data_IF_576581936893
#
_entry.id   IF_576581936893
#
_cell.length_a   1.000
_cell.length_b   1.000
_cell.length_c   1.000
_cell.angle_alpha   90.00
_cell.angle_beta   90.00
_cell.angle_gamma   90.00
#
_symmetry.space_group_name_H-M   'P 1'
#
loop_
_entity.id
_entity.type
_entity.pdbx_description
1 polymer ?
#
# COMPACT_ATOMS: atom_id res chain seq x y z
N UNK A 1 19.10 49.67 184.31
CA UNK A 1 19.65 50.84 183.33
C UNK A 1 19.46 50.28 181.85
N UNK A 2 18.35 50.82 181.05
CA UNK A 2 17.59 49.36 180.60
C UNK A 2 16.89 50.87 179.29
N UNK A 3 17.54 51.18 178.09
CA UNK A 3 17.14 51.78 176.80
C UNK A 3 17.98 51.82 176.01
N UNK A 4 18.77 51.29 175.13
CA UNK A 4 19.63 51.50 174.07
C UNK A 4 19.15 50.37 173.06
N UNK A 5 18.38 49.22 173.46
CA UNK A 5 18.44 47.84 172.15
C UNK A 5 17.16 48.08 171.57
N UNK A 6 16.19 48.61 171.52
CA UNK A 6 15.31 48.63 170.28
C UNK A 6 15.34 49.53 169.29
N UNK A 7 16.08 50.90 169.92
CA UNK A 7 15.95 51.66 168.86
C UNK A 7 17.10 51.36 167.60
N UNK A 8 18.16 50.80 167.53
CA UNK A 8 18.99 49.80 166.35
C UNK A 8 17.97 49.09 166.01
N UNK A 9 17.47 48.45 166.50
CA UNK A 9 16.36 47.35 165.83
C UNK A 9 15.64 47.68 164.68
N UNK A 10 15.02 49.25 165.10
CA UNK A 10 14.49 49.52 164.13
C UNK A 10 14.75 50.45 163.00
N UNK A 11 16.25 50.86 163.58
CA UNK A 11 17.10 51.19 162.30
C UNK A 11 17.31 50.91 161.01
N UNK A 12 17.66 49.50 161.52
CA UNK A 12 18.17 48.12 160.74
C UNK A 12 16.84 47.65 159.86
N UNK A 13 15.44 47.84 160.24
CA UNK A 13 14.51 46.99 159.79
C UNK A 13 14.16 48.21 159.18
N UNK A 14 14.15 49.42 158.47
CA UNK A 14 13.86 50.42 157.97
C UNK A 14 14.65 50.61 156.88
N UNK A 15 16.31 50.54 157.51
CA UNK A 15 17.23 50.50 156.22
C UNK A 15 17.17 49.06 155.47
N UNK A 16 17.28 47.82 155.73
CA UNK A 16 16.54 46.94 154.71
C UNK A 16 15.57 47.17 154.24
N UNK A 17 14.48 47.66 154.88
CA UNK A 17 13.04 47.96 154.20
C UNK A 17 13.24 48.62 152.96
N UNK A 18 14.25 49.98 153.26
CA UNK A 18 14.06 51.05 152.14
C UNK A 18 15.44 50.04 150.76
N UNK A 19 16.23 48.88 151.14
CA UNK A 19 16.87 48.43 150.00
C UNK A 19 15.84 47.30 149.51
N UNK A 20 14.80 47.23 150.23
CA UNK A 20 14.37 45.99 148.93
C UNK A 20 13.32 46.93 148.46
N UNK A 21 12.57 48.13 148.77
CA UNK A 21 12.02 49.06 148.27
C UNK A 21 12.66 49.89 146.93
N UNK A 22 14.34 49.61 146.82
CA UNK A 22 14.84 50.33 145.78
C UNK A 22 15.37 49.27 144.94
N UNK A 23 14.77 47.86 145.17
CA UNK A 23 15.69 46.51 144.49
C UNK A 23 14.23 46.08 143.50
N UNK A 24 12.95 46.08 144.62
CA UNK A 24 11.61 45.68 143.82
C UNK A 24 11.39 46.54 142.44
N UNK A 25 12.14 47.70 141.82
CA UNK A 25 11.92 47.89 140.38
C UNK A 25 12.45 47.76 139.75
N UNK A 26 13.85 47.34 140.19
CA UNK A 26 14.82 46.42 138.85
C UNK A 26 14.67 45.29 139.18
N UNK A 27 14.21 44.91 139.81
CA UNK A 27 13.85 43.79 139.62
C UNK A 27 12.41 43.34 138.80
N UNK A 28 11.55 43.91 138.60
CA UNK A 28 10.58 43.94 137.92
C UNK A 28 11.24 44.69 136.21
N UNK A 29 11.99 45.59 136.13
CA UNK A 29 12.31 45.98 134.96
C UNK A 29 13.37 44.59 134.48
N UNK A 30 14.37 44.23 135.16
CA UNK A 30 14.94 42.98 134.55
C UNK A 30 14.18 41.76 134.40
N UNK A 31 12.85 41.38 134.50
CA UNK A 31 12.02 40.48 134.33
C UNK A 31 11.20 40.67 133.85
N UNK A 32 11.25 41.85 133.41
CA UNK A 32 10.52 42.62 132.03
C UNK A 32 11.15 42.41 130.56
N UNK A 33 12.13 42.62 130.48
CA UNK A 33 13.58 42.78 129.60
C UNK A 33 13.80 41.47 129.99
N UNK A 34 13.45 40.23 130.43
CA UNK A 34 14.17 39.00 130.50
C UNK A 34 12.67 38.23 129.49
N UNK A 35 11.64 38.84 130.01
CA UNK A 35 10.08 38.21 129.52
C UNK A 35 9.97 38.72 127.14
N UNK A 36 10.57 39.95 127.58
CA UNK A 36 10.59 40.63 126.21
C UNK A 36 11.69 39.46 125.14
N UNK A 37 12.71 39.20 125.76
CA UNK A 37 13.42 38.76 125.37
C UNK A 37 13.52 37.28 125.10
N UNK A 38 12.61 36.57 125.85
CA UNK A 38 12.06 35.48 126.23
C UNK A 38 11.02 34.85 124.60
N UNK A 39 10.19 36.29 125.01
CA UNK A 39 8.87 36.27 123.80
C UNK A 39 9.54 36.48 122.89
N UNK A 40 10.36 37.47 122.28
CA UNK A 40 11.30 37.78 120.72
C UNK A 40 11.98 36.67 120.82
N UNK A 41 13.05 35.54 121.54
CA UNK A 41 13.28 34.23 120.88
C UNK A 41 12.81 32.96 120.70
N UNK A 42 10.96 33.21 121.09
CA UNK A 42 9.72 32.43 120.89
C UNK A 42 9.68 32.33 119.70
N UNK A 43 9.23 34.32 119.24
CA UNK A 43 8.94 34.41 118.17
C UNK A 43 9.93 34.13 116.79
N UNK A 44 11.41 34.24 116.90
CA UNK A 44 12.40 34.29 116.12
C UNK A 44 12.27 32.44 115.57
N UNK A 45 12.33 32.04 117.09
CA UNK A 45 12.16 30.06 116.59
C UNK A 45 11.01 29.73 116.12
N UNK A 46 10.01 30.49 115.81
CA UNK A 46 9.00 30.27 115.78
C UNK A 46 8.70 30.79 113.91
N UNK A 47 9.53 31.74 113.46
CA UNK A 47 9.78 32.38 112.26
C UNK A 47 10.60 31.82 111.46
N UNK A 48 11.84 30.96 111.98
CA UNK A 48 13.27 30.09 111.77
C UNK A 48 12.69 28.85 111.45
N UNK A 49 11.32 28.65 112.27
CA UNK A 49 10.54 26.96 112.02
C UNK A 49 9.76 27.17 110.66
N UNK A 50 9.24 28.40 110.73
CA UNK A 50 8.21 28.21 109.72
C UNK A 50 9.52 28.46 107.99
N UNK A 51 10.23 28.98 108.03
CA UNK A 51 11.16 29.69 107.09
C UNK A 51 12.15 28.06 106.50
N UNK A 52 11.77 27.37 107.47
CA UNK A 52 12.59 26.00 107.30
C UNK A 52 11.56 24.93 106.31
N UNK A 53 10.68 25.01 107.58
CA UNK A 53 9.14 24.12 106.29
C UNK A 53 9.30 24.77 105.26
N UNK A 54 8.70 26.04 104.84
CA UNK A 54 8.82 26.49 103.69
C UNK A 54 9.73 26.43 102.69
N UNK A 55 11.15 26.19 102.86
CA UNK A 55 12.44 25.77 102.16
C UNK A 55 12.69 24.31 101.75
N UNK A 56 12.05 23.18 103.01
CA UNK A 56 11.87 21.90 102.41
C UNK A 56 10.51 22.26 101.68
N UNK A 57 9.72 22.28 101.84
CA UNK A 57 8.48 22.38 100.71
C UNK A 57 8.75 22.91 99.34
N UNK A 58 9.80 24.28 99.16
CA UNK A 58 10.10 24.98 98.24
C UNK A 58 11.17 23.63 97.15
N UNK A 59 12.24 23.23 98.16
CA UNK A 59 13.19 22.10 97.58
C UNK A 59 12.45 20.59 96.68
N UNK A 60 11.31 20.12 97.60
CA UNK A 60 10.19 19.01 97.66
C UNK A 60 9.57 19.26 95.90
N UNK A 61 9.28 20.47 95.74
CA UNK A 61 8.64 21.05 94.62
C UNK A 61 9.34 21.37 93.27
N UNK A 62 10.67 21.49 93.38
CA UNK A 62 11.98 21.85 92.48
C UNK A 62 12.25 20.43 92.25
N UNK A 63 12.52 19.48 93.23
CA UNK A 63 12.73 18.15 92.85
C UNK A 63 11.73 17.11 91.88
N UNK A 64 10.79 17.86 92.03
CA UNK A 64 9.31 17.14 91.59
C UNK A 64 9.17 18.07 90.17
N UNK A 65 9.10 19.29 89.87
CA UNK A 65 9.57 19.78 88.84
C UNK A 65 10.60 19.20 87.69
N UNK A 66 11.50 18.70 87.94
CA UNK A 66 13.05 18.42 87.59
C UNK A 66 12.97 17.11 87.16
N UNK A 67 11.95 15.77 87.81
CA UNK A 67 12.11 14.80 87.42
C UNK A 67 10.44 14.78 86.47
N UNK A 68 9.37 15.60 86.23
CA UNK A 68 9.15 16.07 85.27
C UNK A 68 9.55 16.37 83.89
N UNK A 69 10.50 17.30 84.34
CA UNK A 69 11.09 18.02 82.66
C UNK A 69 12.05 17.01 82.75
N UNK A 70 12.76 15.84 83.12
CA UNK A 70 13.23 15.33 82.59
C UNK A 70 12.32 13.79 81.84
N UNK A 71 11.47 13.66 82.73
CA UNK A 71 10.61 13.00 82.09
C UNK A 71 9.75 13.17 80.86
N UNK A 72 9.28 14.34 80.74
CA UNK A 72 9.00 15.53 79.36
C UNK A 72 10.21 15.17 78.40
N UNK A 73 11.04 15.44 78.57
CA UNK A 73 12.50 15.74 77.89
C UNK A 73 12.48 14.00 77.39
N UNK A 74 12.70 13.15 78.04
CA UNK A 74 12.74 11.73 77.31
C UNK A 74 11.71 11.02 76.62
N UNK A 75 10.42 11.64 76.81
CA UNK A 75 9.23 11.44 76.00
C UNK A 75 9.26 12.37 74.49
N UNK A 76 9.84 13.42 74.44
CA UNK A 76 10.31 14.26 73.16
C UNK A 76 11.58 13.69 72.81
N UNK A 77 12.33 12.96 73.42
CA UNK A 77 13.50 12.41 72.52
C UNK A 77 13.03 10.99 72.32
N UNK A 78 12.05 10.40 72.54
CA UNK A 78 11.24 8.73 72.36
C UNK A 78 10.36 9.11 71.11
N UNK A 79 9.97 10.12 71.21
CA UNK A 79 8.99 10.78 69.88
C UNK A 79 9.39 11.19 68.86
N UNK A 80 10.59 11.74 68.75
CA UNK A 80 11.82 12.12 67.75
C UNK A 80 12.37 11.00 67.17
N UNK A 81 13.08 10.19 68.28
CA UNK A 81 13.37 9.06 67.77
C UNK A 81 12.70 8.55 66.88
N UNK A 82 10.97 7.88 67.31
CA UNK A 82 10.19 7.40 66.60
C UNK A 82 9.88 8.11 65.16
N UNK A 83 9.40 9.58 65.12
CA UNK A 83 9.80 10.05 64.31
C UNK A 83 10.49 9.88 63.22
N UNK A 84 11.85 9.83 63.52
CA UNK A 84 12.82 9.96 62.33
C UNK A 84 12.50 8.26 61.96
N UNK A 85 12.35 7.30 63.09
CA UNK A 85 12.43 5.92 62.05
C UNK A 85 11.37 5.73 61.05
N UNK A 86 10.18 6.75 61.39
CA UNK A 86 8.85 6.41 60.69
C UNK A 86 9.21 7.13 59.40
N UNK A 87 9.93 8.18 59.79
CA UNK A 87 10.46 9.01 57.88
C UNK A 87 11.70 7.69 57.38
N UNK A 88 12.49 7.31 58.00
CA UNK A 88 13.29 6.81 57.21
C UNK A 88 12.66 5.50 56.75
N UNK A 89 12.04 4.64 57.35
CA UNK A 89 10.81 3.63 57.01
C UNK A 89 9.99 3.59 56.18
N UNK A 90 9.76 5.11 55.82
CA UNK A 90 8.97 5.07 54.54
C UNK A 90 9.73 5.75 53.80
N UNK A 91 10.77 6.70 53.58
CA UNK A 91 11.94 6.82 52.33
C UNK A 91 12.02 5.42 51.64
N UNK A 92 12.43 4.39 52.20
CA UNK A 92 12.64 3.50 51.94
C UNK A 92 11.77 2.45 51.65
N UNK A 93 10.68 2.28 51.90
CA UNK A 93 9.68 1.63 51.43
C UNK A 93 9.18 2.37 50.68
N UNK A 94 9.09 3.41 50.43
CA UNK A 94 8.30 4.73 49.26
C UNK A 94 9.08 4.64 48.20
N UNK A 95 10.49 4.83 48.01
CA UNK A 95 12.04 4.42 47.38
C UNK A 95 11.49 2.72 46.63
N UNK A 96 11.32 1.79 47.54
CA UNK A 96 11.58 0.50 46.79
C UNK A 96 10.22 0.51 45.93
N UNK A 97 8.80 0.47 46.56
CA UNK A 97 8.06 0.49 45.79
C UNK A 97 7.77 1.50 44.51
N UNK A 98 8.50 2.06 44.72
CA UNK A 98 8.35 3.23 43.39
C UNK A 98 9.46 2.60 42.14
N UNK A 99 10.81 2.43 42.42
CA UNK A 99 11.85 1.93 42.05
C UNK A 99 10.68 0.20 41.67
N UNK A 100 10.49 -0.43 42.17
CA UNK A 100 9.32 -1.95 41.63
C UNK A 100 9.09 -1.68 40.79
N UNK A 101 7.76 -0.69 40.88
CA UNK A 101 6.56 -0.17 39.80
C UNK A 101 7.18 0.32 38.78
N UNK A 102 7.92 1.06 39.10
CA UNK A 102 8.90 1.78 37.69
C UNK A 102 9.69 1.09 36.41
N UNK A 103 10.07 0.05 37.43
CA UNK A 103 10.87 -1.57 36.60
C UNK A 103 9.83 -2.38 36.37
N UNK A 104 8.72 -2.93 36.94
CA UNK A 104 7.18 -3.97 36.37
C UNK A 104 6.69 -2.74 35.37
N UNK A 105 6.76 -1.24 35.39
CA UNK A 105 5.82 -0.68 34.40
C UNK A 105 6.68 -0.64 32.73
N UNK A 106 8.26 -0.46 32.94
CA UNK A 106 9.33 -0.54 31.63
C UNK A 106 9.46 -1.85 31.17
N UNK A 107 9.12 -3.22 31.92
CA UNK A 107 8.79 -4.58 31.26
C UNK A 107 7.74 -4.31 30.80
N UNK A 108 6.46 -4.43 31.30
CA UNK A 108 5.09 -4.33 30.41
C UNK A 108 5.26 -3.41 29.74
N UNK A 109 5.71 -2.71 29.62
CA UNK A 109 5.85 -1.24 28.24
C UNK A 109 6.56 -1.95 27.12
N UNK A 110 7.73 -2.67 27.18
CA UNK A 110 8.69 -3.25 26.91
C UNK A 110 8.27 -4.40 25.91
N UNK A 111 7.32 -5.16 26.70
CA UNK A 111 6.61 -6.79 26.22
C UNK A 111 5.76 -6.28 25.20
N UNK A 112 5.06 -5.18 25.90
CA UNK A 112 3.39 -4.51 24.61
C UNK A 112 4.14 -4.15 23.63
N UNK A 113 5.00 -3.01 23.24
CA UNK A 113 6.09 -2.48 22.53
C UNK A 113 6.69 -3.50 21.62
N UNK A 114 7.64 -4.80 22.04
CA UNK A 114 7.68 -5.76 21.15
C UNK A 114 6.48 -6.89 20.39
N UNK A 115 5.54 -6.87 21.38
CA UNK A 115 4.82 -6.90 20.42
C UNK A 115 3.53 -6.66 19.29
N UNK A 116 3.49 -5.07 19.78
CA UNK A 116 3.48 -4.56 18.79
C UNK A 116 4.43 -4.64 17.80
N UNK A 117 5.63 -4.28 17.87
CA UNK A 117 6.29 -4.13 16.73
C UNK A 117 5.91 -5.57 15.84
N UNK A 118 5.80 -7.20 16.44
CA UNK A 118 6.20 -8.35 16.26
C UNK A 118 4.82 -8.37 15.27
N UNK A 119 3.27 -7.89 15.91
CA UNK A 119 2.48 -7.96 15.18
C UNK A 119 2.26 -6.98 14.32
N UNK A 120 3.09 -6.08 13.89
CA UNK A 120 2.63 -4.99 13.07
C UNK A 120 3.61 -5.54 11.93
N UNK A 121 4.74 -6.02 11.70
CA UNK A 121 5.80 -6.55 10.89
C UNK A 121 4.95 -7.79 10.30
N UNK A 122 4.38 -8.68 11.25
CA UNK A 122 3.66 -9.83 10.54
C UNK A 122 2.55 -9.10 10.15
N UNK A 123 1.51 -8.17 10.20
CA UNK A 123 0.69 -7.73 9.15
C UNK A 123 1.16 -6.84 8.04
N UNK A 124 2.32 -6.52 8.54
CA UNK A 124 3.14 -6.04 6.46
C UNK A 124 3.55 -6.91 5.82
N UNK A 125 4.19 -7.92 6.62
CA UNK A 125 4.53 -9.15 5.76
C UNK A 125 3.11 -9.82 4.72
N UNK A 126 2.26 -9.89 6.03
CA UNK A 126 0.46 -10.55 5.31
C UNK A 126 0.42 -9.66 4.30
N UNK A 127 0.23 -8.57 4.22
CA UNK A 127 0.31 -7.85 3.40
C UNK A 127 0.51 -7.36 2.23
N UNK A 128 1.95 -7.59 2.21
CA UNK A 128 3.28 -7.90 1.17
C UNK A 128 3.34 -8.76 0.59
N UNK A 129 2.73 -10.55 0.57
CA UNK A 129 1.73 -10.94 0.21
C UNK A 129 0.92 -11.07 -0.75
N UNK A 130 0.14 -10.54 0.13
CA UNK A 130 -1.42 -10.06 -0.39
C UNK A 130 -1.06 -9.82 -2.01
N UNK A 131 -0.33 -8.31 -1.76
CA UNK A 131 -0.22 -7.94 -3.13
C UNK A 131 0.61 -8.43 -4.12
N UNK A 132 1.61 -9.45 -3.49
CA UNK A 132 2.30 -10.04 -4.32
C UNK A 132 1.56 -11.10 -5.07
N UNK A 133 0.79 -11.86 -4.25
CA UNK A 133 -0.12 -12.51 -5.26
C UNK A 133 -1.12 -11.74 -5.94
N UNK A 134 -1.70 -10.71 -5.51
CA UNK A 134 -2.96 -9.84 -6.80
C UNK A 134 -1.78 -9.64 -7.88
N UNK A 135 -0.89 -9.11 -7.66
CA UNK A 135 0.35 -9.05 -8.62
C UNK A 135 1.04 -9.57 -9.81
N UNK A 136 1.45 -10.69 -9.15
CA UNK A 136 2.03 -12.05 -10.07
C UNK A 136 0.71 -12.48 -11.07
N UNK A 137 -0.25 -12.90 -11.02
CA UNK A 137 -0.70 -13.10 -12.17
C UNK A 137 -0.99 -12.07 -12.94
N UNK A 138 -1.09 -10.99 -13.01
CA UNK A 138 -0.97 -9.76 -14.09
C UNK A 138 0.46 -9.98 -14.80
N UNK A 139 1.42 -10.13 -14.17
CA UNK A 139 2.51 -10.50 -15.02
C UNK A 139 2.54 -11.34 -15.88
N UNK A 140 2.47 -12.02 -15.02
CA UNK A 140 2.55 -13.18 -16.10
C UNK A 140 1.08 -13.04 -17.37
N UNK A 141 0.19 -12.48 -17.02
CA UNK A 141 -0.64 -12.53 -18.12
C UNK A 141 0.04 -11.48 -19.13
N UNK A 142 0.52 -10.18 -18.60
CA UNK A 142 1.09 -9.80 -19.76
C UNK A 142 2.55 -10.16 -20.29
N UNK A 143 3.14 -10.68 -19.40
CA UNK A 143 4.02 -11.95 -20.62
C UNK A 143 3.61 -12.70 -21.92
N UNK A 144 2.47 -13.69 -20.79
CA UNK A 144 1.67 -14.67 -22.22
C UNK A 144 0.98 -13.71 -23.04
N UNK A 145 0.70 -12.32 -22.92
CA UNK A 145 0.18 -11.21 -24.16
C UNK A 145 1.44 -10.66 -24.96
N UNK A 146 2.45 -10.46 -24.59
CA UNK A 146 3.69 -10.02 -25.18
C UNK A 146 3.90 -11.09 -26.02
N UNK A 147 4.38 -12.52 -25.94
CA UNK A 147 4.65 -13.46 -26.62
C UNK A 147 3.14 -13.78 -27.83
N UNK A 148 1.76 -13.47 -27.13
CA UNK A 148 0.72 -13.58 -28.25
C UNK A 148 0.69 -12.60 -29.24
N UNK A 149 1.18 -11.59 -28.80
CA UNK A 149 1.22 -10.49 -30.00
C UNK A 149 2.88 -10.67 -30.90
N UNK A 150 3.75 -10.72 -30.41
CA UNK A 150 4.83 -11.16 -31.06
C UNK A 150 4.30 -12.24 -32.17
N UNK A 151 3.76 -13.63 -31.35
CA UNK A 151 3.36 -14.05 -32.48
C UNK A 151 2.64 -14.14 -33.52
N UNK A 152 1.59 -13.37 -33.38
CA UNK A 152 0.41 -12.45 -34.05
C UNK A 152 1.13 -11.81 -35.41
N UNK A 153 2.14 -10.91 -34.78
CA UNK A 153 2.82 -9.67 -35.92
C UNK A 153 3.96 -10.59 -36.56
N UNK A 154 4.56 -11.50 -36.43
CA UNK A 154 5.30 -12.89 -37.12
C UNK A 154 4.21 -13.58 -38.15
N UNK A 155 3.23 -13.92 -37.48
CA UNK A 155 2.62 -14.27 -38.18
C UNK A 155 1.58 -13.84 -39.69
N UNK A 156 1.37 -12.89 -39.19
CA UNK A 156 0.55 -11.45 -39.57
C UNK A 156 1.73 -11.29 -41.26
N UNK A 157 3.22 -11.11 -40.69
CA UNK A 157 4.62 -10.76 -41.54
C UNK A 157 4.74 -11.63 -42.62
N UNK A 158 4.57 -12.66 -42.77
CA UNK A 158 4.13 -14.24 -43.22
C UNK A 158 3.14 -14.56 -44.30
N UNK A 159 1.93 -13.64 -43.32
CA UNK A 159 0.49 -13.99 -44.69
C UNK A 159 0.62 -13.00 -45.51
N UNK A 160 1.20 -11.36 -45.13
CA UNK A 160 1.45 -10.36 -46.19
C UNK A 160 2.38 -11.25 -47.13
N UNK A 161 3.45 -11.31 -46.97
CA UNK A 161 4.67 -11.74 -47.86
C UNK A 161 4.03 -12.69 -48.64
N UNK A 162 3.41 -13.86 -47.95
CA UNK A 162 2.56 -14.79 -49.38
C UNK A 162 1.58 -14.34 -49.76
N UNK A 163 0.63 -13.28 -49.50
CA UNK A 163 -0.63 -12.56 -49.88
C UNK A 163 0.20 -11.83 -51.35
N UNK A 164 1.27 -11.25 -50.93
CA UNK A 164 2.10 -10.33 -52.48
C UNK A 164 2.63 -11.38 -53.36
N UNK A 165 2.85 -12.79 -52.61
CA UNK A 165 3.74 -13.14 -53.53
C UNK A 165 2.63 -13.69 -54.63
N UNK A 166 1.09 -14.32 -54.02
CA UNK A 166 0.17 -14.48 -54.88
C UNK A 166 -0.23 -13.41 -55.59
N UNK A 167 -0.31 -12.28 -55.34
CA UNK A 167 -0.62 -11.00 -56.12
C UNK A 167 0.33 -11.08 -57.27
N UNK A 168 1.31 -11.34 -57.11
CA UNK A 168 2.46 -10.77 -57.88
C UNK A 168 2.22 -12.36 -59.02
N UNK A 169 1.80 -13.37 -58.31
CA UNK A 169 1.86 -15.10 -59.56
C UNK A 169 0.59 -14.25 -60.59
N UNK A 170 -0.03 -13.85 -60.16
CA UNK A 170 -1.77 -13.23 -60.66
C UNK A 170 -1.39 -12.48 -61.61
N UNK A 171 -0.72 -11.42 -61.41
CA UNK A 171 -0.23 -10.01 -62.60
C UNK A 171 0.74 -11.04 -63.66
N UNK A 172 1.64 -11.95 -63.31
CA UNK A 172 2.20 -12.59 -64.11
C UNK A 172 1.50 -13.41 -65.06
N UNK A 173 0.51 -14.02 -64.34
CA UNK A 173 -0.12 -15.27 -65.04
C UNK A 173 -1.32 -14.22 -65.99
N UNK A 174 -1.69 -13.13 -65.20
CA UNK A 174 -2.39 -12.19 -66.48
C UNK A 174 -1.79 -11.41 -67.33
N UNK A 175 -0.21 -11.39 -67.33
CA UNK A 175 -0.07 -10.78 -68.46
C UNK A 175 0.39 -12.26 -69.20
N UNK A 176 0.86 -13.09 -68.91
CA UNK A 176 1.07 -14.20 -70.34
C UNK A 176 -0.19 -14.50 -70.83
N UNK A 177 -0.95 -14.58 -70.32
CA UNK A 177 -2.31 -14.85 -70.88
C UNK A 177 -2.69 -13.49 -71.96
N UNK A 178 -2.68 -12.67 -71.65
CA UNK A 178 -2.38 -11.22 -72.34
C UNK A 178 -2.11 -11.30 -73.95
N UNK A 179 -0.64 -11.96 -73.22
CA UNK A 179 0.21 -11.97 -74.46
C UNK A 179 0.23 -13.42 -75.76
N UNK A 180 -0.36 -14.36 -74.92
CA UNK A 180 -0.52 -15.11 -75.59
C UNK A 180 -2.00 -15.13 -76.48
N UNK A 181 -2.85 -14.51 -75.58
CA UNK A 181 -3.92 -14.46 -76.38
C UNK A 181 -3.98 -13.52 -77.34
N UNK A 182 -2.67 -12.19 -77.32
CA UNK A 182 -2.44 -11.57 -78.23
C UNK A 182 -1.29 -12.49 -79.14
N UNK A 183 -0.78 -13.48 -79.46
CA UNK A 183 -0.37 -14.21 -80.30
C UNK A 183 -1.55 -14.99 -81.07
N UNK A 184 -2.03 -15.46 -80.54
CA UNK A 184 -3.44 -16.31 -81.17
C UNK A 184 -4.28 -15.11 -82.29
N UNK A 185 -4.76 -13.99 -81.80
CA UNK A 185 -5.62 -13.26 -82.16
C UNK A 185 -4.28 -13.30 -84.04
N UNK A 186 -3.18 -12.93 -83.50
CA UNK A 186 -2.06 -12.64 -84.59
C UNK A 186 -2.07 -13.96 -85.44
N UNK A 187 -1.68 -15.07 -84.90
CA UNK A 187 -2.07 -16.35 -85.38
C UNK A 187 -3.09 -16.56 -86.43
N UNK A 188 -4.28 -16.14 -85.82
CA UNK A 188 -6.06 -15.95 -87.05
C UNK A 188 -5.80 -15.20 -87.91
N UNK A 189 -5.02 -14.14 -87.89
CA UNK A 189 -5.26 -13.05 -88.84
C UNK A 189 -4.33 -13.54 -90.20
N UNK A 190 -3.29 -14.29 -89.99
CA UNK A 190 -2.78 -14.79 -91.24
C UNK A 190 -3.57 -15.65 -92.36
N UNK A 191 -3.59 -15.06 -93.56
CA UNK A 191 -3.94 -15.52 -94.38
C UNK A 191 -4.21 -17.35 -94.58
N UNK A 192 -2.94 -17.82 -94.71
CA UNK A 192 -2.61 -19.33 -94.64
C UNK A 192 -3.01 -20.08 -93.66
N UNK A 193 -3.51 -19.59 -91.99
CA UNK A 193 -4.14 -20.11 -91.06
C UNK A 193 -5.74 -19.60 -91.27
N UNK A 194 -6.09 -18.79 -91.39
CA UNK A 194 -7.05 -18.12 -92.30
C UNK A 194 -8.39 -19.18 -92.65
N UNK A 195 -7.32 -19.66 -94.43
CA UNK A 195 -8.19 -19.87 -95.45
C UNK A 195 -8.17 -21.80 -95.13
N UNK A 196 -6.96 -21.79 -93.88
CA UNK A 196 -7.43 -23.60 -93.38
C UNK A 196 -8.50 -23.63 -92.36
N UNK A 197 -8.92 -22.74 -91.55
CA UNK A 197 -10.29 -22.36 -90.51
C UNK A 197 -11.01 -22.16 -91.85
N UNK A 198 -11.20 -21.60 -92.39
CA UNK A 198 -12.37 -21.59 -93.31
C UNK A 198 -12.65 -23.18 -93.94
N UNK A 199 -11.74 -23.58 -94.20
CA UNK A 199 -11.96 -24.95 -94.93
C UNK A 199 -12.25 -26.39 -93.83
N UNK A 200 -12.15 -25.78 -92.80
CA UNK A 200 -12.53 -27.10 -91.55
C UNK A 200 -13.94 -26.29 -91.20
N UNK A 201 -14.33 -25.04 -91.07
CA UNK A 201 -15.21 -24.97 -91.21
C UNK A 201 -16.33 -25.29 -92.34
N UNK A 202 -16.17 -25.29 -93.42
CA UNK A 202 -16.80 -25.77 -93.94
C UNK A 202 -17.24 -27.45 -94.24
N UNK A 203 -16.49 -27.78 -93.66
CA UNK A 203 -16.38 -29.20 -93.31
C UNK A 203 -17.17 -30.20 -92.37
N UNK A 204 -16.94 -29.17 -91.77
CA UNK A 204 -17.72 -29.38 -90.36
C UNK A 204 -19.66 -28.89 -90.50
N UNK A 205 -20.01 -27.84 -91.54
CA UNK A 205 -21.37 -27.62 -91.69
C UNK A 205 -21.70 -28.36 -92.83
N UNK A 206 -21.06 -29.39 -93.38
CA UNK A 206 -21.61 -30.07 -94.61
C UNK A 206 -21.82 -31.42 -93.97
N UNK A 207 -20.75 -31.99 -92.66
CA UNK A 207 -21.21 -33.16 -92.26
C UNK A 207 -22.50 -32.49 -90.98
N UNK A 208 -22.48 -31.62 -90.78
CA UNK A 208 -23.47 -31.16 -89.97
C UNK A 208 -24.73 -31.28 -90.85
N UNK A 209 -24.68 -31.04 -91.91
CA UNK A 209 -26.03 -31.09 -92.60
C UNK A 209 -25.94 -32.21 -93.19
N UNK A 210 -25.56 -33.74 -92.45
CA UNK A 210 -25.89 -34.81 -92.61
C UNK A 210 -25.03 -35.14 -94.06
N UNK A 211 -23.66 -34.65 -94.43
CA UNK A 211 -23.04 -35.19 -95.78
C UNK A 211 -22.23 -35.96 -95.07
N UNK A 212 -21.60 -36.96 -95.85
CA UNK A 212 -20.39 -38.41 -95.45
C UNK A 212 -19.17 -37.67 -96.32
N UNK A 213 -17.97 -37.61 -95.75
CA UNK A 213 -16.77 -37.44 -97.07
C UNK A 213 -16.96 -38.63 -97.61
N UNK A 214 -16.27 -38.08 -98.89
CA UNK A 214 -16.06 -39.28 -99.82
C UNK A 214 -16.56 -40.01 -100.57
N UNK A 215 -18.01 -39.89 -99.63
CA UNK A 215 -19.22 -40.13 -100.63
C UNK A 215 -20.22 -39.05 -100.71
N UNK A 216 -20.75 -37.85 -100.03
CA UNK A 216 -21.48 -36.83 -100.62
C UNK A 216 -20.55 -35.79 -100.95
N UNK A 217 -19.31 -35.42 -100.38
CA UNK A 217 -18.81 -34.44 -101.09
C UNK A 217 -16.94 -34.89 -100.88
N UNK A 218 -16.03 -33.81 -101.62
CA UNK A 218 -14.82 -34.32 -101.65
C UNK A 218 -13.61 -32.92 -101.37
N UNK A 219 -13.20 -33.15 -100.70
CA UNK A 219 -12.02 -31.51 -100.74
C UNK A 219 -11.42 -31.57 -101.50
N UNK A 220 -10.71 -30.06 -101.90
CA UNK A 220 -10.00 -30.02 -102.55
C UNK A 220 -9.16 -30.75 -103.63
N UNK A 221 -10.34 -31.16 -104.07
CA UNK A 221 -9.94 -32.08 -105.64
C UNK A 221 -9.81 -31.54 -106.88
N UNK A 222 -8.47 -31.58 -107.07
CA UNK A 222 -7.45 -30.44 -108.66
C UNK A 222 -8.87 -31.24 -109.57
N UNK A 223 -9.29 -30.23 -110.34
CA UNK A 223 -10.54 -30.76 -111.49
C UNK A 223 -9.53 -30.23 -112.53
N UNK A 224 -9.28 -30.90 -113.65
CA UNK A 224 -8.23 -30.35 -114.91
C UNK A 224 -10.04 -30.16 -115.99
N UNK A 225 -10.20 -29.07 -116.65
CA UNK A 225 -11.45 -28.56 -116.91
C UNK A 225 -10.94 -28.38 -119.07
N UNK A 226 -11.22 -28.57 -119.51
CA UNK A 226 -10.78 -28.11 -121.22
C UNK A 226 -10.07 -26.57 -121.17
N UNK A 227 -10.54 -25.83 -119.85
CA UNK A 227 -10.72 -24.20 -119.68
C UNK A 227 -9.31 -23.94 -118.87
N UNK A 228 -8.86 -25.07 -118.06
CA UNK A 228 -7.79 -24.90 -117.29
C UNK A 228 -7.92 -25.89 -116.09
N UNK A 229 -7.21 -25.73 -114.98
CA UNK A 229 -6.93 -26.15 -113.87
C UNK A 229 -7.61 -25.45 -112.73
N UNK A 230 -8.91 -26.31 -112.58
CA UNK A 230 -9.43 -25.54 -110.83
C UNK A 230 -9.43 -26.01 -110.06
N UNK A 231 -8.85 -25.59 -108.78
CA UNK A 231 -9.14 -26.05 -107.17
C UNK A 231 -10.60 -25.56 -106.22
N UNK A 232 -11.39 -25.81 -106.07
CA UNK A 232 -12.13 -25.50 -105.43
C UNK A 232 -11.78 -25.96 -104.05
N UNK A 233 -12.32 -25.13 -102.97
CA UNK A 233 -12.57 -25.81 -101.55
C UNK A 233 -13.54 -27.30 -101.24
N UNK A 234 -14.40 -27.19 -101.98
CA UNK A 234 -15.17 -28.16 -101.83
C UNK A 234 -15.74 -29.14 -103.24
N UNK A 235 -16.26 -29.87 -103.61
CA UNK A 235 -16.71 -30.17 -104.45
C UNK A 235 -18.42 -31.81 -103.86
N UNK A 236 -19.67 -31.63 -104.06
CA UNK A 236 -20.51 -32.04 -103.11
C UNK A 236 -21.21 -32.58 -104.44
N UNK A 237 -20.98 -33.73 -104.29
CA UNK A 237 -22.21 -35.11 -105.57
C UNK A 237 -23.65 -35.11 -105.20
N UNK A 238 -24.06 -34.92 -105.92
CA UNK A 238 -25.82 -35.07 -106.03
C UNK A 238 -26.46 -36.07 -106.86
N UNK A 239 -27.72 -36.40 -106.92
CA UNK A 239 -27.87 -37.49 -107.59
C UNK A 239 -28.11 -36.88 -108.88
N UNK A 240 -27.72 -37.93 -109.77
CA UNK A 240 -28.00 -38.09 -111.09
C UNK A 240 -26.76 -37.52 -111.85
N UNK A 241 -25.57 -37.48 -111.19
CA UNK A 241 -24.14 -37.29 -111.46
C UNK A 241 -23.93 -35.81 -111.69
N UNK A 242 -25.16 -35.20 -110.98
CA UNK A 242 -24.47 -33.66 -110.35
C UNK A 242 -23.64 -32.93 -109.56
N UNK A 243 -22.95 -32.08 -110.07
CA UNK A 243 -21.76 -31.44 -109.15
C UNK A 243 -22.44 -30.28 -108.61
N UNK A 244 -21.85 -30.01 -107.54
CA UNK A 244 -21.73 -28.77 -106.73
C UNK A 244 -20.41 -28.62 -106.53
N UNK A 245 -19.82 -27.58 -107.39
CA UNK A 245 -18.73 -26.95 -106.94
C UNK A 245 -18.81 -25.53 -106.11
N UNK A 246 -18.41 -25.67 -104.59
CA UNK A 246 -18.17 -25.11 -103.18
C UNK A 246 -16.92 -24.23 -102.81
N UNK A 247 -16.75 -23.16 -103.33
CA UNK A 247 -15.85 -21.70 -102.62
C UNK A 247 -16.37 -21.34 -101.42
N UNK A 248 -15.53 -21.41 -100.58
CA UNK A 248 -15.70 -20.46 -99.34
C UNK A 248 -14.59 -19.99 -98.67
N UNK A 249 -15.00 -18.43 -98.79
CA UNK A 249 -14.56 -17.27 -98.84
C UNK A 249 -14.57 -16.75 -97.04
N UNK A 250 -13.57 -17.08 -96.46
CA UNK A 250 -13.78 -16.65 -94.94
C UNK A 250 -13.30 -15.30 -94.67
N UNK A 251 -14.38 -14.32 -94.28
CA UNK A 251 -14.05 -12.46 -94.16
C UNK A 251 -13.70 -12.94 -92.49
N UNK A 252 -13.04 -13.77 -92.11
CA UNK A 252 -12.37 -13.39 -90.65
C UNK A 252 -11.74 -12.22 -90.02
N UNK A 253 -11.14 -11.40 -90.69
CA UNK A 253 -10.18 -10.29 -90.44
C UNK A 253 -11.54 -9.13 -90.64
N UNK A 254 -12.77 -8.41 -90.81
CA UNK A 254 -13.92 -7.77 -90.18
C UNK A 254 -14.18 -7.92 -88.93
N UNK A 255 -14.40 -9.41 -88.55
CA UNK A 255 -14.76 -9.98 -87.20
C UNK A 255 -13.84 -9.89 -86.04
N UNK A 256 -12.34 -10.47 -86.49
CA UNK A 256 -11.54 -10.11 -85.67
C UNK A 256 -11.25 -8.21 -85.07
N UNK A 257 -10.90 -7.66 -86.08
CA UNK A 257 -11.16 -5.81 -86.09
C UNK A 257 -12.33 -5.39 -85.32
N UNK A 258 -13.21 -6.09 -85.24
CA UNK A 258 -14.24 -5.77 -84.41
C UNK A 258 -14.08 -5.90 -83.33
N UNK A 259 -13.50 -7.55 -82.78
CA UNK A 259 -13.22 -7.67 -81.44
C UNK A 259 -12.54 -6.77 -81.01
N UNK A 260 -11.37 -5.89 -81.66
CA UNK A 260 -10.27 -4.73 -81.49
C UNK A 260 -10.77 -4.10 -81.42
N UNK A 261 -11.66 -3.65 -81.56
CA UNK A 261 -12.44 -1.86 -81.71
C UNK A 261 -12.20 -1.62 -80.25
N UNK A 262 -12.11 -0.03 -80.37
CA UNK A 262 -12.19 0.82 -78.74
C UNK A 262 -13.75 1.17 -78.79
N UNK A 263 -14.41 0.94 -79.56
CA UNK A 263 -15.90 2.01 -79.50
C UNK A 263 -16.95 0.72 -80.46
N UNK A 264 -18.13 1.56 -79.92
CA UNK A 264 -19.00 0.33 -80.20
C UNK A 264 -19.54 0.82 -81.48
N UNK A 265 -19.17 2.09 -81.98
CA UNK A 265 -19.41 2.64 -83.20
C UNK A 265 -18.47 1.90 -84.61
N UNK A 266 -17.17 1.84 -84.11
CA UNK A 266 -16.13 0.78 -84.85
C UNK A 266 -16.80 -0.13 -84.76
N UNK A 267 -17.06 -0.86 -83.66
CA UNK A 267 -17.17 -2.48 -83.67
C UNK A 267 -18.69 -2.43 -84.87
N UNK A 268 -19.46 -1.77 -84.49
CA UNK A 268 -20.71 -1.93 -85.35
C UNK A 268 -20.58 -1.74 -86.69
N UNK A 269 -19.85 -0.63 -87.14
CA UNK A 269 -19.19 -1.02 -88.32
C UNK A 269 -18.49 -1.63 -89.28
N UNK A 270 -17.52 -2.51 -88.27
CA UNK A 270 -17.08 -3.61 -88.58
C UNK A 270 -17.52 -5.02 -88.70
N UNK A 271 -18.25 -4.96 -87.89
CA UNK A 271 -19.66 -6.07 -87.85
C UNK A 271 -20.47 -6.47 -89.03
N UNK A 272 -20.81 -5.19 -89.42
CA UNK A 272 -21.48 -4.58 -90.94
C UNK A 272 -20.65 -5.12 -91.81
N UNK A 273 -19.60 -4.44 -92.15
CA UNK A 273 -18.41 -5.00 -93.23
C UNK A 273 -17.92 -6.44 -92.98
N UNK A 274 -17.95 -7.20 -91.68
CA UNK A 274 -18.33 -8.62 -91.78
C UNK A 274 -19.61 -9.40 -92.48
N UNK A 275 -20.39 -8.57 -92.20
CA UNK A 275 -21.73 -9.24 -93.12
C UNK A 275 -22.00 -9.28 -94.59
N UNK A 276 -21.52 -7.84 -94.59
CA UNK A 276 -21.31 -7.27 -96.26
C UNK A 276 -20.75 -8.03 -97.09
N UNK A 277 -19.44 -8.95 -96.94
CA UNK A 277 -18.00 -8.82 -97.73
C UNK A 277 -18.58 -10.13 -98.18
N UNK A 278 -19.26 -10.86 -98.35
CA UNK A 278 -19.90 -12.57 -98.67
C UNK A 278 -20.32 -12.60 -100.06
N UNK A 279 -20.02 -11.75 -100.93
CA UNK A 279 -20.22 -11.84 -102.17
C UNK A 279 -18.90 -11.72 -103.27
#
# INVERSE_FOLDING_TARGET
MDLILPIVLGVVALALGAVLLLHLPKARRLRDDLRERTDRIASLEADLAETRRTSEDRLLRVTELEARLDASDQRRADDEARLAQLKETFDALAGKTLKDAQASFLQLANENFEKRTKESQADLDARKKAVESLVEPIGKTLEQTKLKLEAIEKARTESFATLTEHIRQVQDGSTTLRDETARLTKALARPDVRGRYGEIQLRRVVELAGMTSYCDFTEQTTTSVESGTYRPDMVVRLPNERMIVVDAKTNTQAYLDAIGATTDVERDAKLDAFATHVN
#
